data_IF_809386104947
#
_entry.id   IF_809386104947
#
_cell.length_a   1.000
_cell.length_b   1.000
_cell.length_c   1.000
_cell.angle_alpha   90.00
_cell.angle_beta   90.00
_cell.angle_gamma   90.00
#
_symmetry.space_group_name_H-M   'P 1'
#
loop_
_entity.id
_entity.type
_entity.pdbx_description
1 polymer ?
#
# COMPACT_ATOMS: atom_id res chain seq x y z
N UNK A 1 14.37 10.29 11.08
CA UNK A 1 13.70 9.28 9.97
C UNK A 1 12.80 8.64 11.00
N UNK A 2 11.54 7.99 11.09
CA UNK A 2 10.62 7.43 11.23
C UNK A 2 10.51 6.19 10.34
N UNK A 3 10.15 5.11 10.36
CA UNK A 3 9.52 3.92 9.54
C UNK A 3 7.91 3.68 10.53
N UNK A 4 7.11 3.22 9.54
CA UNK A 4 5.95 2.97 10.00
C UNK A 4 5.69 1.69 8.82
N UNK A 5 5.43 0.68 9.82
CA UNK A 5 4.53 -0.69 9.17
C UNK A 5 2.94 -0.43 9.57
N UNK A 6 2.45 -0.89 8.57
CA UNK A 6 0.81 -0.35 8.06
C UNK A 6 0.85 -2.56 8.09
N UNK A 7 0.13 -2.76 9.08
CA UNK A 7 0.37 -4.67 9.23
C UNK A 7 -1.15 -4.78 10.03
N UNK A 8 -2.32 -5.13 9.68
CA UNK A 8 -3.31 -5.69 10.47
C UNK A 8 -3.07 -7.15 11.09
N UNK A 9 -2.11 -7.71 10.55
CA UNK A 9 -1.93 -9.28 11.26
C UNK A 9 -0.78 -8.77 12.84
N UNK A 10 -0.69 -7.94 13.52
CA UNK A 10 0.06 -7.64 14.49
C UNK A 10 1.44 -7.89 14.68
N UNK A 11 2.15 -7.31 15.47
CA UNK A 11 3.59 -6.74 15.69
C UNK A 11 4.47 -7.89 15.06
N UNK A 12 4.39 -9.17 15.68
CA UNK A 12 5.39 -9.78 14.80
C UNK A 12 5.45 -10.67 13.41
N UNK A 13 4.70 -9.97 12.75
CA UNK A 13 4.82 -9.91 11.19
C UNK A 13 5.45 -9.44 10.51
N UNK A 14 5.78 -7.72 11.66
CA UNK A 14 6.99 -6.57 10.76
C UNK A 14 8.18 -6.94 12.04
N UNK A 15 8.26 -7.44 13.02
CA UNK A 15 9.53 -7.84 14.38
C UNK A 15 10.46 -8.25 13.73
N UNK A 16 10.34 -9.11 12.88
CA UNK A 16 11.71 -10.00 12.11
C UNK A 16 12.34 -9.16 10.63
N UNK A 17 11.83 -8.19 10.09
CA UNK A 17 12.42 -7.44 9.36
C UNK A 17 13.09 -6.17 10.08
N UNK A 18 12.40 -5.49 10.66
CA UNK A 18 12.56 -4.96 11.64
C UNK A 18 13.69 -4.90 12.51
N UNK A 19 14.01 -6.70 13.03
CA UNK A 19 15.48 -7.08 13.67
C UNK A 19 16.52 -7.02 12.79
N UNK A 20 15.74 -7.40 11.47
CA UNK A 20 17.21 -8.41 10.51
C UNK A 20 17.71 -6.57 9.62
N UNK A 21 16.75 -5.74 9.72
CA UNK A 21 16.73 -4.20 9.51
C UNK A 21 18.25 -3.58 10.37
N UNK A 22 17.83 -3.76 11.72
CA UNK A 22 18.64 -3.35 12.61
C UNK A 22 18.91 -2.07 12.64
N UNK A 23 17.21 -0.91 12.20
CA UNK A 23 17.67 1.00 12.28
C UNK A 23 18.16 1.13 13.10
N UNK A 24 18.53 2.52 12.91
CA UNK A 24 19.25 3.84 14.17
C UNK A 24 17.91 4.67 14.55
N UNK A 25 17.14 4.32 13.60
CA UNK A 25 16.16 5.48 13.61
C UNK A 25 14.09 4.65 14.74
N UNK A 26 13.46 4.92 15.24
CA UNK A 26 12.30 4.34 15.41
C UNK A 26 11.17 3.79 14.71
N UNK A 27 11.41 2.20 14.84
CA UNK A 27 10.20 1.90 14.15
C UNK A 27 9.06 1.63 14.69
N UNK A 28 7.80 2.21 14.04
CA UNK A 28 6.41 2.10 14.33
C UNK A 28 5.28 1.38 13.79
N UNK A 29 4.41 0.72 14.83
CA UNK A 29 3.37 0.01 14.20
C UNK A 29 2.65 0.79 13.67
N UNK A 30 1.31 0.43 12.95
CA UNK A 30 0.13 0.57 13.27
C UNK A 30 -0.69 -0.12 11.94
N UNK A 31 -1.24 -1.04 13.28
CA UNK A 31 -2.27 -2.44 12.84
C UNK A 31 -3.48 -1.80 12.96
N UNK A 32 -4.04 -0.44 13.06
CA UNK A 32 -5.68 -0.02 12.61
C UNK A 32 -5.35 0.90 11.05
N UNK A 33 -4.48 1.28 10.36
CA UNK A 33 -4.30 1.93 9.36
C UNK A 33 -4.62 3.30 10.12
N UNK A 34 -4.38 4.04 10.80
CA UNK A 34 -4.26 5.00 11.10
C UNK A 34 -3.47 6.39 10.85
N UNK A 35 -2.34 5.82 10.73
CA UNK A 35 -1.25 6.72 10.17
C UNK A 35 -1.51 7.11 8.38
N UNK A 36 -1.89 5.98 7.81
CA UNK A 36 -2.60 6.31 5.98
C UNK A 36 -3.85 6.77 6.29
N UNK A 37 -5.14 6.71 6.96
CA UNK A 37 -6.49 7.22 7.09
C UNK A 37 -5.73 8.90 7.52
N UNK A 38 -5.22 9.57 8.45
CA UNK A 38 -4.72 10.49 8.88
C UNK A 38 -3.86 11.21 8.25
N UNK A 39 -2.48 10.52 7.28
CA UNK A 39 -1.96 11.35 6.30
C UNK A 39 -2.36 11.48 4.76
N UNK A 40 -3.73 10.72 4.67
CA UNK A 40 -4.25 10.16 2.97
C UNK A 40 -2.92 8.99 2.26
N UNK A 41 -2.32 8.29 3.05
CA UNK A 41 -1.55 6.98 2.36
C UNK A 41 -2.57 6.32 1.72
N UNK A 42 -2.50 6.25 0.12
CA UNK A 42 -3.18 5.45 -0.53
C UNK A 42 -2.44 4.18 -0.87
N UNK A 43 -1.43 3.99 -1.16
CA UNK A 43 -0.31 2.88 -1.59
C UNK A 43 0.93 2.86 -0.70
N UNK A 44 1.62 1.91 -0.57
CA UNK A 44 2.91 1.97 0.04
C UNK A 44 4.15 1.09 -1.26
N UNK A 45 5.56 1.58 -0.74
CA UNK A 45 5.76 2.96 -0.20
C UNK A 45 5.23 3.74 -0.54
N UNK A 46 5.23 4.89 0.94
CA UNK A 46 5.03 6.33 0.42
C UNK A 46 5.62 6.90 1.78
N UNK A 47 6.51 7.98 1.66
CA UNK A 47 7.08 9.21 2.56
C UNK A 47 6.39 10.42 2.56
N UNK A 48 6.75 10.99 3.61
CA UNK A 48 5.65 12.05 3.87
C UNK A 48 6.95 12.76 4.77
N UNK A 49 7.67 14.21 4.23
CA UNK A 49 8.00 15.33 4.61
C UNK A 49 7.91 16.02 5.61
N UNK A 50 8.10 16.04 6.87
CA UNK A 50 7.83 16.74 7.94
C UNK A 50 8.94 17.71 8.77
N UNK A 51 8.97 19.10 8.80
CA UNK A 51 10.14 19.83 8.82
C UNK A 51 10.19 19.90 10.84
N UNK A 52 11.17 20.54 10.95
CA UNK A 52 11.50 21.19 12.39
C UNK A 52 10.54 21.56 13.10
N UNK A 53 9.71 22.22 12.48
CA UNK A 53 8.41 23.23 13.23
C UNK A 53 6.70 22.25 13.26
N UNK A 54 7.66 20.94 12.43
CA UNK A 54 6.00 20.31 12.22
C UNK A 54 5.24 20.21 11.18
N UNK A 55 5.46 20.95 10.14
CA UNK A 55 4.92 21.20 8.98
C UNK A 55 5.04 20.10 8.19
N UNK A 56 3.77 19.67 7.39
CA UNK A 56 3.70 18.75 6.44
C UNK A 56 4.88 19.75 5.09
N UNK A 57 6.11 19.06 4.30
CA UNK A 57 6.54 19.88 3.37
C UNK A 57 6.45 19.26 1.97
N UNK A 58 6.70 18.00 1.95
CA UNK A 58 5.94 17.02 1.17
C UNK A 58 4.63 15.95 1.62
N UNK A 59 3.29 16.09 1.35
CA UNK A 59 2.44 15.14 1.58
C UNK A 59 2.74 13.46 1.36
N UNK A 60 1.80 12.78 1.59
CA UNK A 60 2.32 11.44 0.78
C UNK A 60 2.12 11.50 -0.56
N UNK A 61 3.33 10.48 -0.58
CA UNK A 61 4.11 10.20 -2.25
C UNK A 61 4.79 8.81 -2.14
N UNK A 62 4.97 8.25 -3.40
CA UNK A 62 5.44 7.40 -3.12
C UNK A 62 7.25 7.55 -3.40
N UNK A 63 7.72 7.29 -2.46
CA UNK A 63 9.63 7.03 -2.63
C UNK A 63 10.08 5.64 -2.17
N UNK A 64 11.44 5.38 -2.75
CA UNK A 64 12.01 4.56 -2.60
C UNK A 64 13.50 5.27 -2.11
N UNK A 65 14.29 4.52 -1.20
CA UNK A 65 15.59 4.28 -0.33
C UNK A 65 16.62 4.29 -2.18
N UNK A 66 16.21 3.04 -2.82
CA UNK A 66 16.92 2.54 -4.08
C UNK A 66 16.18 2.27 -5.06
N UNK A 67 16.72 1.84 -6.19
CA UNK A 67 16.05 1.30 -7.31
C UNK A 67 15.46 -0.54 -6.89
N UNK A 68 14.73 -0.61 -7.48
CA UNK A 68 13.90 -2.00 -6.97
C UNK A 68 15.12 -3.06 -7.31
N UNK A 69 15.11 -3.95 -5.78
CA UNK A 69 15.82 -5.48 -5.96
C UNK A 69 14.41 -6.14 -6.78
N UNK A 70 15.53 -7.62 -7.24
CA UNK A 70 15.01 -8.20 -7.62
C UNK A 70 14.16 -9.23 -6.69
N UNK A 71 12.88 -10.13 -7.06
CA UNK A 71 12.67 -11.10 -5.64
C UNK A 71 13.50 -11.82 -5.21
N UNK A 72 13.88 -12.19 -3.69
CA UNK A 72 14.53 -13.32 -3.65
C UNK A 72 15.13 -14.41 -4.30
N UNK A 73 15.96 -15.42 -4.39
CA UNK A 73 16.24 -16.67 -5.16
C UNK A 73 15.15 -17.85 -4.29
N UNK A 74 14.50 -18.34 -5.42
CA UNK A 74 13.75 -19.39 -4.84
C UNK A 74 12.23 -19.00 -3.92
N UNK A 75 11.95 -17.57 -4.21
CA UNK A 75 10.32 -17.02 -3.32
C UNK A 75 9.55 -16.84 -5.00
N UNK A 76 9.79 -17.43 -5.86
CA UNK A 76 9.10 -16.91 -7.20
C UNK A 76 8.61 -18.41 -7.20
N UNK A 77 9.37 -19.20 -7.15
CA UNK A 77 8.76 -20.87 -7.11
C UNK A 77 7.51 -21.28 -5.81
N UNK A 78 7.95 -20.27 -5.12
CA UNK A 78 7.13 -20.65 -3.50
C UNK A 78 5.37 -19.87 -3.81
N UNK A 79 4.99 -19.41 -4.51
CA UNK A 79 4.20 -18.23 -5.29
C UNK A 79 3.36 -19.48 -5.83
N UNK A 80 1.96 -19.40 -4.79
CA UNK A 80 1.00 -20.31 -6.00
C UNK A 80 0.86 -19.53 -7.29
N UNK A 81 0.49 -20.53 -8.05
CA UNK A 81 -1.03 -20.08 -9.56
C UNK A 81 -1.89 -19.22 -8.24
N UNK A 82 -2.50 -18.52 -9.14
CA UNK A 82 -3.61 -17.51 -8.69
C UNK A 82 -4.06 -16.90 -10.02
N UNK A 83 -5.65 -17.20 -10.04
CA UNK A 83 -6.96 -17.24 -11.00
C UNK A 83 -7.03 -15.31 -10.82
N UNK A 84 -8.13 -15.06 -11.58
CA UNK A 84 -8.60 -13.63 -11.44
C UNK A 84 -9.57 -13.44 -10.41
N UNK A 85 -10.36 -12.78 -9.93
CA UNK A 85 -11.60 -12.86 -9.07
C UNK A 85 -13.02 -12.98 -9.91
N UNK A 86 -13.39 -13.68 -9.81
CA UNK A 86 -14.77 -13.95 -10.77
C UNK A 86 -15.27 -12.90 -11.20
N UNK A 87 -15.77 -11.79 -10.54
CA UNK A 87 -16.69 -10.65 -10.36
C UNK A 87 -15.65 -9.46 -11.16
N UNK A 88 -13.70 -9.69 -11.27
CA UNK A 88 -13.19 -8.61 -11.75
C UNK A 88 -13.25 -8.06 -13.20
N UNK A 89 -13.34 -7.06 -13.98
CA UNK A 89 -13.71 -7.03 -15.46
C UNK A 89 -12.23 -7.32 -15.87
N UNK A 90 -12.48 -7.96 -16.87
CA UNK A 90 -11.07 -8.12 -18.35
C UNK A 90 -10.22 -6.67 -18.32
N UNK A 91 -9.15 -7.46 -18.31
CA UNK A 91 -7.83 -6.37 -18.81
C UNK A 91 -8.62 -5.55 -20.44
N UNK A 92 -8.49 -4.31 -20.71
CA UNK A 92 -8.67 -3.60 -21.26
C UNK A 92 -7.66 -3.76 -22.36
N UNK A 93 -8.17 -3.84 -23.85
CA UNK A 93 -7.10 -3.98 -24.48
C UNK A 93 -6.05 -2.72 -25.01
N UNK A 94 -5.17 -3.62 -24.95
CA UNK A 94 -3.65 -2.63 -24.78
C UNK A 94 -3.33 -2.73 -23.43
N UNK A 95 -3.69 -3.29 -22.09
CA UNK A 95 -3.57 -3.31 -21.01
C UNK A 95 -1.85 -3.71 -20.83
N UNK A 96 -0.97 -2.77 -20.03
CA UNK A 96 0.39 -2.78 -19.83
C UNK A 96 0.15 -4.41 -19.07
N UNK A 97 1.43 -5.33 -19.31
CA UNK A 97 2.09 -5.75 -18.36
C UNK A 97 2.21 -6.00 -17.31
N UNK A 98 1.93 -6.12 -16.06
CA UNK A 98 2.13 -6.10 -14.71
C UNK A 98 3.43 -5.64 -14.67
N UNK A 99 4.34 -6.00 -14.90
CA UNK A 99 5.74 -5.41 -14.30
C UNK A 99 5.97 -3.92 -15.14
N UNK A 100 5.47 -3.51 -15.65
CA UNK A 100 5.42 -2.28 -16.01
C UNK A 100 4.47 -1.42 -15.49
N UNK A 101 3.47 -1.68 -15.03
CA UNK A 101 2.51 -0.84 -14.47
C UNK A 101 3.42 -0.45 -12.85
N UNK A 102 4.22 -1.54 -11.97
CA UNK A 102 4.52 -1.58 -11.01
C UNK A 102 6.07 -0.87 -11.30
N UNK A 103 6.32 -0.82 -12.34
CA UNK A 103 7.84 0.10 -12.25
C UNK A 103 8.17 1.48 -13.21
N UNK A 104 7.06 2.18 -13.45
CA UNK A 104 6.79 3.13 -14.35
C UNK A 104 6.16 4.06 -13.59
N UNK A 105 6.38 5.46 -14.25
CA UNK A 105 5.75 6.97 -13.69
C UNK A 105 6.90 7.27 -12.36
N UNK A 106 8.20 6.39 -11.87
CA UNK A 106 8.92 7.05 -10.65
C UNK A 106 10.07 6.77 -11.22
N UNK A 107 11.41 7.57 -10.79
CA UNK A 107 12.70 7.57 -10.89
C UNK A 107 13.15 6.86 -9.32
N UNK A 108 12.87 5.55 -9.25
CA UNK A 108 13.07 5.05 -7.65
C UNK A 108 14.40 5.57 -7.09
N UNK A 109 15.63 5.65 -8.25
CA UNK A 109 16.82 5.67 -7.59
C UNK A 109 17.31 7.44 -7.13
N UNK A 110 16.46 8.07 -7.52
CA UNK A 110 17.07 9.49 -7.05
C UNK A 110 16.26 10.17 -5.86
N UNK A 111 15.18 9.21 -5.34
CA UNK A 111 14.49 9.92 -4.27
C UNK A 111 15.31 9.87 -3.18
N UNK A 112 16.13 9.11 -3.00
CA UNK A 112 16.97 9.23 -1.49
C UNK A 112 17.93 10.44 -1.50
N UNK A 113 18.10 10.85 -3.07
CA UNK A 113 18.86 12.07 -3.17
C UNK A 113 18.22 13.69 -2.76
N UNK A 114 16.93 13.60 -3.27
CA UNK A 114 15.82 14.92 -2.91
C UNK A 114 15.73 14.56 -1.90
N UNK A 115 15.37 14.00 -0.32
CA UNK A 115 15.73 13.92 0.87
C UNK A 115 17.06 14.47 1.09
N UNK A 116 18.54 13.85 0.94
CA UNK A 116 19.55 14.34 1.43
C UNK A 116 19.73 15.45 1.28
N UNK A 117 19.49 16.29 0.12
CA UNK A 117 19.18 18.09 -0.42
C UNK A 117 18.73 18.57 0.61
N UNK A 118 17.47 18.30 0.95
CA UNK A 118 16.76 18.15 1.97
C UNK A 118 17.11 18.96 3.20
N UNK A 119 17.48 17.66 3.84
CA UNK A 119 18.40 16.97 4.70
C UNK A 119 19.31 18.42 5.07
N UNK A 120 20.35 18.65 3.74
CA UNK A 120 21.42 20.11 3.92
C UNK A 120 20.83 21.30 3.91
N UNK A 121 19.59 21.86 3.64
CA UNK A 121 18.76 22.80 2.90
C UNK A 121 17.84 23.22 3.61
N UNK A 122 17.05 22.25 4.45
CA UNK A 122 16.28 22.76 5.23
C UNK A 122 14.52 23.08 4.06
N UNK A 123 13.94 24.14 4.52
CA UNK A 123 13.01 25.18 3.51
C UNK A 123 13.84 25.64 2.40
N UNK A 124 15.10 25.60 2.24
CA UNK A 124 15.91 26.36 1.53
C UNK A 124 15.82 24.92 0.22
N UNK A 125 15.42 23.51 0.29
CA UNK A 125 15.62 22.68 -0.41
C UNK A 125 14.64 22.86 -1.76
N UNK A 126 15.32 22.61 -3.06
CA UNK A 126 14.49 22.34 -4.49
C UNK A 126 13.82 21.58 -4.34
N UNK A 127 13.31 20.37 -3.19
CA UNK A 127 12.73 19.67 -3.33
C UNK A 127 11.49 19.91 -2.19
N UNK A 128 11.59 21.12 -1.56
CA UNK A 128 10.69 21.18 -0.38
C UNK A 128 9.38 22.13 -1.55
N UNK A 129 8.58 21.66 -0.86
CA UNK A 129 7.34 22.33 -1.65
C UNK A 129 6.63 23.57 -1.08
N UNK A 130 6.12 24.26 -1.67
CA UNK A 130 5.87 25.51 -0.85
C UNK A 130 4.05 25.23 -0.74
N UNK A 131 3.78 25.89 0.84
CA UNK A 131 2.44 25.72 1.49
C UNK A 131 1.42 25.59 0.37
N UNK A 132 1.10 25.84 -0.97
CA UNK A 132 -0.18 25.90 -1.68
C UNK A 132 0.21 24.84 -2.44
N UNK A 133 0.94 24.15 -3.03
CA UNK A 133 1.42 22.75 -3.47
C UNK A 133 1.62 21.84 -2.57
N UNK A 134 2.06 22.05 -1.27
CA UNK A 134 1.33 20.64 0.05
C UNK A 134 -0.49 20.85 0.07
N UNK A 135 -0.68 21.67 0.10
CA UNK A 135 -2.55 21.68 -0.08
C UNK A 135 -3.02 20.98 -1.42
N UNK A 136 -2.78 21.67 -2.28
CA UNK A 136 -2.91 21.19 -3.65
C UNK A 136 -2.50 19.38 -3.55
N UNK A 137 -1.06 18.64 -3.47
CA UNK A 137 -0.97 17.90 -3.27
C UNK A 137 -1.94 16.79 -2.06
N UNK A 138 -1.72 16.97 -1.39
CA UNK A 138 -2.64 16.24 -0.30
C UNK A 138 -3.98 15.57 -0.78
N UNK A 139 -4.84 16.30 -1.41
CA UNK A 139 -6.11 15.23 -2.26
C UNK A 139 -7.03 15.72 -1.02
N UNK A 140 -8.07 15.71 -1.71
CA UNK A 140 -9.24 15.92 -1.00
C UNK A 140 -9.69 14.76 -0.28
N UNK A 141 -9.82 14.80 1.56
CA UNK A 141 -10.59 13.91 2.43
C UNK A 141 -11.69 14.24 2.72
N UNK A 142 -12.79 13.62 1.62
CA UNK A 142 -14.10 13.36 1.61
C UNK A 142 -14.60 12.74 2.63
N UNK A 143 -15.98 12.86 2.79
CA UNK A 143 -16.63 11.77 4.00
C UNK A 143 -17.01 10.66 3.88
N UNK A 144 -16.27 9.71 2.21
CA UNK A 144 -16.61 8.97 1.49
C UNK A 144 -14.89 8.56 2.42
N UNK A 145 -13.91 8.68 2.10
CA UNK A 145 -12.88 8.36 2.23
C UNK A 145 -12.67 8.14 3.77
N UNK A 146 -13.44 9.28 5.03
CA UNK A 146 -13.40 8.81 6.37
C UNK A 146 -14.18 7.71 6.45
N UNK A 147 -15.36 7.48 6.09
CA UNK A 147 -15.94 6.47 6.30
C UNK A 147 -15.79 5.13 6.07
N UNK A 148 -14.63 4.79 4.55
CA UNK A 148 -14.07 3.77 4.30
C UNK A 148 -12.93 3.91 5.18
N UNK A 149 -12.49 4.78 5.87
CA UNK A 149 -11.22 3.98 7.21
C UNK A 149 -12.23 3.31 8.62
N UNK A 150 -13.25 4.22 8.78
CA UNK A 150 -14.23 3.50 9.39
C UNK A 150 -14.60 2.29 9.52
N UNK A 151 -14.97 1.96 8.27
CA UNK A 151 -15.00 0.70 7.89
C UNK A 151 -13.76 -0.58 7.69
N UNK A 152 -12.43 -0.21 7.34
CA UNK A 152 -11.84 -0.53 7.76
C UNK A 152 -11.05 -1.02 9.28
N UNK A 153 -11.27 -0.15 10.16
CA UNK A 153 -11.23 -0.71 11.31
C UNK A 153 -12.45 -1.42 12.40
N UNK A 154 -13.84 -1.18 11.74
CA UNK A 154 -14.60 -2.42 12.08
C UNK A 154 -13.73 -3.61 11.24
N UNK A 155 -13.38 -4.39 10.41
CA UNK A 155 -13.35 -5.10 9.55
C UNK A 155 -11.72 -5.27 10.57
N UNK A 156 -10.96 -4.96 10.39
CA UNK A 156 -9.93 -5.12 11.51
C UNK A 156 -10.29 -5.96 12.63
N UNK A 157 -11.08 -5.26 13.55
CA UNK A 157 -11.68 -5.72 15.13
C UNK A 157 -12.63 -7.16 14.72
N UNK A 158 -13.41 -7.00 13.70
CA UNK A 158 -13.91 -8.39 13.34
C UNK A 158 -13.49 -9.46 13.18
N UNK A 159 -12.28 -8.98 12.12
CA UNK A 159 -10.99 -10.12 11.66
C UNK A 159 -10.66 -10.43 12.38
N UNK A 160 -9.75 -9.99 13.86
CA UNK A 160 -9.08 -10.15 15.12
C UNK A 160 -9.86 -10.89 16.07
N UNK A 161 -11.73 -11.12 16.28
CA UNK A 161 -12.50 -11.68 16.78
C UNK A 161 -13.53 -13.07 16.22
N UNK A 162 -12.20 -12.95 14.74
CA UNK A 162 -12.63 -14.45 14.03
C UNK A 162 -14.35 -14.02 13.66
N UNK A 163 -14.81 -13.21 13.32
CA UNK A 163 -16.06 -12.57 12.59
C UNK A 163 -15.93 -12.42 11.33
N UNK A 164 -15.25 -13.79 10.21
CA UNK A 164 -14.80 -13.25 8.66
C UNK A 164 -15.63 -12.47 8.00
N UNK A 165 -17.23 -13.04 7.81
CA UNK A 165 -17.94 -12.58 7.06
C UNK A 165 -18.17 -11.46 6.97
N UNK A 166 -18.48 -10.84 8.38
CA UNK A 166 -19.09 -9.53 8.60
C UNK A 166 -17.31 -8.41 8.59
N UNK A 167 -16.16 -8.85 8.76
CA UNK A 167 -15.25 -8.02 8.65
C UNK A 167 -15.16 -7.93 6.91
N UNK A 168 -15.37 -9.29 6.31
CA UNK A 168 -15.29 -9.33 4.31
C UNK A 168 -16.39 -7.92 4.46
N UNK A 169 -17.49 -8.33 4.32
CA UNK A 169 -18.60 -7.03 4.22
C UNK A 169 -18.37 -5.56 4.07
N UNK A 170 -17.05 -5.60 5.65
CA UNK A 170 -16.78 -4.26 5.86
C UNK A 170 -16.02 -4.04 4.71
N UNK A 171 -14.87 -4.49 4.63
CA UNK A 171 -14.10 -4.38 3.60
C UNK A 171 -13.79 -4.21 1.96
N UNK A 172 -15.44 -4.91 1.98
CA UNK A 172 -15.66 -4.75 0.36
C UNK A 172 -16.47 -3.18 0.43
N UNK A 173 -17.07 -2.55 1.47
CA UNK A 173 -17.64 -1.55 1.62
C UNK A 173 -16.15 -0.39 1.71
N UNK A 174 -15.41 -0.53 2.03
CA UNK A 174 -14.34 0.06 2.09
C UNK A 174 -13.61 0.41 0.43
N UNK A 175 -13.32 -0.67 0.01
CA UNK A 175 -13.28 -1.08 -1.70
C UNK A 175 -14.30 0.26 -2.76
N UNK A 176 -15.54 -0.09 -2.27
CA UNK A 176 -16.17 0.50 -2.97
C UNK A 176 -15.95 2.61 -2.57
N UNK A 177 -16.14 2.98 -1.31
CA UNK A 177 -15.70 3.78 -0.75
C UNK A 177 -14.67 5.03 -1.19
N UNK A 178 -13.24 4.28 -1.30
CA UNK A 178 -12.27 4.61 -1.90
C UNK A 178 -11.61 3.83 -2.49
N UNK A 179 -12.05 3.36 -3.77
CA UNK A 179 -11.22 2.50 -4.76
C UNK A 179 -9.80 2.34 -5.35
N UNK A 180 -9.57 4.06 -5.08
CA UNK A 180 -8.35 3.88 -4.99
C UNK A 180 -7.49 3.97 -3.83
N UNK A 181 -7.84 3.10 -3.05
CA UNK A 181 -6.57 2.85 -1.55
C UNK A 181 -6.29 1.30 -1.94
N UNK A 182 -4.81 1.30 -2.21
CA UNK A 182 -4.31 0.19 -2.80
C UNK A 182 -3.73 -0.56 -0.91
N UNK A 183 -3.46 0.32 0.14
CA UNK A 183 -3.40 0.23 1.07
C UNK A 183 -4.95 -0.79 1.78
N UNK A 184 -5.78 -0.45 1.59
CA UNK A 184 -6.86 -1.26 2.13
C UNK A 184 -7.14 -2.63 1.41
N UNK A 185 -7.44 -2.52 -0.15
CA UNK A 185 -7.55 -3.28 -0.66
C UNK A 185 -6.42 -4.48 -0.84
N UNK A 186 -5.22 -4.70 -0.70
CA UNK A 186 -4.09 -5.39 -0.72
C UNK A 186 -3.97 -5.69 0.90
N UNK A 187 -4.29 -5.02 1.84
CA UNK A 187 -4.40 -5.86 3.41
C UNK A 187 -5.58 -6.72 3.43
N UNK A 188 -6.70 -6.72 2.67
CA UNK A 188 -7.75 -7.29 3.16
C UNK A 188 -7.57 -8.56 1.85
N UNK A 189 -7.48 -8.34 1.06
CA UNK A 189 -6.65 -9.58 0.11
C UNK A 189 -5.64 -10.22 0.77
N UNK A 190 -4.58 -9.93 1.53
CA UNK A 190 -3.60 -10.39 1.84
C UNK A 190 -4.16 -11.33 2.86
N UNK A 191 -5.04 -10.77 3.95
CA UNK A 191 -5.51 -11.64 5.22
C UNK A 191 -5.88 -12.75 5.17
N UNK A 192 -7.48 -12.69 3.50
CA UNK A 192 -8.06 -13.80 3.35
C UNK A 192 -6.97 -15.30 2.88
N UNK A 193 -6.10 -14.42 2.12
CA UNK A 193 -5.09 -15.59 0.97
C UNK A 193 -3.85 -15.64 2.34
N UNK A 194 -3.78 -14.99 3.34
CA UNK A 194 -2.96 -15.90 4.22
C UNK A 194 -3.18 -16.81 5.35
N UNK A 195 -4.80 -16.99 5.29
CA UNK A 195 -5.12 -17.85 6.30
C UNK A 195 -5.62 -19.32 5.24
N UNK A 196 -5.73 -19.13 4.03
CA UNK A 196 -5.87 -19.98 3.15
C UNK A 196 -4.26 -20.94 2.69
N UNK A 197 -3.56 -19.76 2.55
CA UNK A 197 -2.11 -20.54 1.88
C UNK A 197 -1.48 -20.56 3.05
N UNK A 198 -0.74 -19.53 4.39
CA UNK A 198 -0.26 -19.75 5.15
C UNK A 198 1.23 -19.47 4.74
N UNK A 199 2.02 -19.84 5.63
CA UNK A 199 3.81 -19.80 5.43
C UNK A 199 3.90 -18.30 5.37
N UNK A 200 5.45 -18.22 4.76
CA UNK A 200 6.03 -17.55 4.90
C UNK A 200 5.41 -15.98 3.62
N UNK A 201 5.01 -16.74 2.32
CA UNK A 201 4.35 -16.67 1.04
C UNK A 201 2.81 -16.16 1.63
N UNK A 202 2.13 -16.69 2.08
CA UNK A 202 0.56 -16.36 2.00
C UNK A 202 -0.17 -14.68 1.95
N UNK A 203 0.67 -14.03 3.27
CA UNK A 203 0.20 -12.90 2.79
C UNK A 203 0.84 -12.02 2.05
N UNK A 204 1.49 -12.33 0.81
CA UNK A 204 2.17 -11.93 -0.31
C UNK A 204 1.08 -12.41 -1.72
N UNK A 205 0.33 -13.23 -1.40
CA UNK A 205 -1.15 -13.46 -2.24
C UNK A 205 -1.98 -12.88 -2.24
N UNK A 206 -2.50 -12.00 -3.18
CA UNK A 206 -3.52 -10.95 -2.73
C UNK A 206 -4.45 -11.30 -4.28
N UNK A 207 -4.54 -12.60 -4.65
CA UNK A 207 -6.14 -12.39 -5.34
C UNK A 207 -6.33 -14.63 -5.43
N UNK A 208 -7.21 -14.50 -5.35
CA UNK A 208 -7.57 -16.72 -5.45
C UNK A 208 -6.59 -17.39 -6.40
N UNK A 209 -6.13 -18.28 -5.50
CA UNK A 209 -5.78 -19.72 -5.96
C UNK A 209 -6.04 -20.12 -6.95
N UNK A 210 -5.27 -20.38 -8.35
CA UNK A 210 -5.95 -21.26 -8.83
C UNK A 210 -7.07 -22.77 -8.81
N UNK A 211 -7.91 -22.64 -9.44
CA UNK A 211 -9.31 -23.68 -9.19
C UNK A 211 -10.00 -23.45 -7.47
N UNK A 212 -9.37 -22.20 -6.69
CA UNK A 212 -10.34 -21.66 -5.60
C UNK A 212 -11.27 -20.10 -5.80
N UNK A 213 -11.52 -19.96 -7.14
CA UNK A 213 -11.75 -18.48 -7.86
C UNK A 213 -13.29 -18.71 -6.91
N UNK A 214 -13.95 -19.57 -7.32
CA UNK A 214 -15.42 -19.01 -6.82
C UNK A 214 -15.33 -18.92 -4.95
N UNK A 215 -14.14 -18.99 -4.45
CA UNK A 215 -14.35 -18.48 -2.75
C UNK A 215 -13.39 -17.50 -2.58
N UNK A 216 -13.93 -16.71 -3.69
CA UNK A 216 -12.92 -15.73 -3.08
C UNK A 216 -13.89 -14.12 -2.75
N UNK A 217 -13.88 -13.62 -1.52
CA UNK A 217 -14.75 -12.82 -1.35
C UNK A 217 -15.10 -11.50 -1.69
N UNK A 218 -14.00 -10.81 -2.17
CA UNK A 218 -13.80 -9.66 -3.07
C UNK A 218 -14.47 -9.40 -4.17
N UNK A 219 -14.68 -8.55 -5.01
CA UNK A 219 -15.13 -8.09 -6.38
C UNK A 219 -14.02 -8.08 -7.12
N UNK A 220 -12.71 -7.94 -6.71
CA UNK A 220 -11.16 -7.33 -7.72
C UNK A 220 -10.28 -8.47 -7.01
N UNK A 221 -9.60 -8.93 -7.44
CA UNK A 221 -8.12 -8.84 -7.15
C UNK A 221 -6.75 -7.69 -7.43
N UNK A 222 -5.52 -8.00 -6.65
CA UNK A 222 -4.27 -7.53 -7.33
C UNK A 222 -3.72 -7.39 -8.69
N UNK A 223 -3.92 -8.44 -9.31
CA UNK A 223 -3.74 -8.34 -10.58
C UNK A 223 -4.76 -7.54 -11.49
N UNK A 224 -6.14 -8.05 -11.45
CA UNK A 224 -6.98 -7.75 -12.24
C UNK A 224 -7.42 -6.04 -11.85
N UNK A 225 -7.04 -5.67 -10.96
CA UNK A 225 -7.18 -3.99 -10.58
C UNK A 225 -6.11 -3.24 -11.02
N UNK A 226 -4.70 -3.92 -11.02
CA UNK A 226 -3.52 -3.26 -11.79
C UNK A 226 -3.73 -3.10 -12.95
N UNK A 227 -4.14 -4.52 -13.92
CA UNK A 227 -4.32 -4.46 -15.46
C UNK A 227 -5.64 -3.59 -15.86
N UNK A 228 -6.21 -2.61 -15.03
CA UNK A 228 -7.01 -1.17 -15.31
C UNK A 228 -6.32 -0.12 -15.14
N UNK A 229 -4.88 -0.23 -14.84
CA UNK A 229 -3.76 0.73 -14.57
C UNK A 229 -3.12 0.93 -15.78
N UNK A 230 -2.91 2.53 -16.15
CA UNK A 230 -1.64 3.07 -17.16
C UNK A 230 -0.37 3.46 -16.55
N UNK A 231 0.16 3.79 -17.18
CA UNK A 231 1.62 4.34 -17.14
C UNK A 231 1.29 5.46 -15.81
N UNK A 232 2.35 5.28 -14.41
CA UNK A 232 2.29 6.09 -13.21
C UNK A 232 0.81 6.76 -12.61
N UNK A 233 -0.12 5.80 -13.08
CA UNK A 233 -1.60 5.68 -12.33
C UNK A 233 -1.43 4.42 -11.03
N UNK A 234 -0.22 3.47 -11.01
CA UNK A 234 -0.15 3.14 -9.80
C UNK A 234 0.56 3.25 -8.63
N UNK A 235 1.91 3.97 -9.14
CA UNK A 235 2.79 5.07 -8.94
C UNK A 235 3.17 6.42 -9.33
N UNK A 236 2.50 7.60 -8.93
CA UNK A 236 2.33 8.86 -9.89
C UNK A 236 4.01 9.08 -9.61
N UNK A 237 4.24 10.38 -10.82
CA UNK A 237 5.71 11.23 -10.93
C UNK A 237 5.25 12.28 -9.86
N UNK A 238 6.08 11.93 -8.64
CA UNK A 238 6.11 13.40 -7.78
C UNK A 238 7.31 14.17 -7.42
N UNK A 239 8.53 13.05 -8.15
CA UNK A 239 9.58 14.05 -8.55
C UNK A 239 10.31 14.32 -9.60
#
# INVERSE_FOLDING_TARGET
MVTVSLELSGPEVSRPHVEAARPEHPSLLDPTHRVDALFGVVNVPSVVWIDEDGVVVRPPEPGWPRSREGLPPGMAETIPAVGPAPNAPPPPEGALEQGAVLNTGQHRGTYADAVRDWVARGAESTYALSPAEVVARSRPRSTAASEAAAHVELADHLWRTGRRDLAIAHFRASHRLQPDNWTYKRQAWSLVSNERVGGPIGRFVQGPVAGEEADWPFDSDFRSDLAQLGEGEYYPKTL
#
